data_IF_665163012970
#
_entry.id   IF_665163012970
#
_cell.length_a   1.000
_cell.length_b   1.000
_cell.length_c   1.000
_cell.angle_alpha   90.00
_cell.angle_beta   90.00
_cell.angle_gamma   90.00
#
_symmetry.space_group_name_H-M   'P 1'
#
loop_
_entity.id
_entity.type
_entity.pdbx_description
1 polymer ?
#
# COMPACT_ATOMS: atom_id res chain seq x y z
N UNK A 1 40.84 32.03 30.99
CA UNK A 1 40.36 31.09 30.28
C UNK A 1 40.23 31.67 29.18
N UNK A 2 40.77 31.39 27.71
CA UNK A 2 40.39 31.94 26.00
C UNK A 2 39.62 30.71 25.82
N UNK A 3 38.21 31.16 25.99
CA UNK A 3 37.23 30.05 25.07
C UNK A 3 37.43 30.06 23.48
N UNK A 4 38.22 29.42 22.88
CA UNK A 4 38.64 29.59 21.40
C UNK A 4 37.49 29.40 20.25
N UNK A 5 37.24 30.39 19.83
CA UNK A 5 35.31 30.60 19.12
C UNK A 5 36.01 30.13 17.81
N UNK A 6 36.53 28.78 17.28
CA UNK A 6 36.44 27.93 16.17
C UNK A 6 36.50 27.16 15.90
N UNK A 7 35.26 26.17 16.69
CA UNK A 7 34.93 25.12 15.93
C UNK A 7 34.19 25.02 14.75
N UNK A 8 34.49 24.97 13.66
CA UNK A 8 33.16 25.28 12.50
C UNK A 8 32.38 24.03 12.52
N UNK A 9 31.50 24.55 12.83
CA UNK A 9 29.93 23.42 12.59
C UNK A 9 30.19 22.93 11.46
N UNK A 10 30.04 21.20 11.84
CA UNK A 10 30.28 20.45 10.76
C UNK A 10 28.49 20.19 10.46
N UNK A 11 28.09 19.38 9.16
CA UNK A 11 27.14 20.05 8.55
C UNK A 11 26.20 19.57 9.31
N UNK A 12 25.88 18.85 10.29
CA UNK A 12 24.99 18.37 11.14
C UNK A 12 24.44 19.98 11.81
N UNK A 13 25.79 20.58 12.66
CA UNK A 13 25.53 22.15 12.89
C UNK A 13 25.49 22.64 11.83
N UNK A 14 25.81 23.28 10.63
CA UNK A 14 24.79 24.16 9.48
C UNK A 14 24.23 24.29 9.84
N UNK A 15 22.99 22.51 9.34
CA UNK A 15 21.40 22.66 9.25
C UNK A 15 21.09 22.83 10.63
N UNK A 16 21.77 22.37 11.67
CA UNK A 16 20.91 22.76 12.94
C UNK A 16 20.93 24.81 12.94
N UNK A 17 22.13 24.82 12.96
CA UNK A 17 22.24 26.78 13.18
C UNK A 17 21.00 27.55 12.44
N UNK A 18 20.68 26.59 11.31
CA UNK A 18 19.14 27.24 10.32
C UNK A 18 18.19 27.10 11.00
N UNK A 19 17.75 26.42 11.95
CA UNK A 19 16.57 26.48 12.36
C UNK A 19 16.37 26.69 13.95
N UNK A 20 17.19 26.53 14.45
CA UNK A 20 17.53 27.16 15.98
C UNK A 20 17.39 28.25 16.49
N UNK A 21 17.62 29.07 15.86
CA UNK A 21 17.52 30.39 15.58
C UNK A 21 16.56 31.13 15.04
N UNK A 22 15.68 30.31 14.41
CA UNK A 22 14.35 30.55 13.29
C UNK A 22 13.21 30.45 14.13
N UNK A 23 12.34 31.63 14.01
CA UNK A 23 10.57 31.57 14.39
C UNK A 23 9.78 30.88 14.16
N UNK A 24 10.26 29.80 13.12
CA UNK A 24 9.30 29.05 12.09
C UNK A 24 9.69 27.88 12.62
N UNK A 25 10.76 27.74 13.48
CA UNK A 25 10.58 25.95 14.08
C UNK A 25 9.66 25.74 14.63
N UNK A 26 9.50 26.70 15.81
CA UNK A 26 8.46 26.12 16.74
C UNK A 26 7.07 25.85 16.24
N UNK A 27 6.75 27.19 15.06
CA UNK A 27 5.48 26.95 14.36
C UNK A 27 5.32 26.02 13.34
N UNK A 28 6.64 24.96 13.36
CA UNK A 28 6.44 23.90 12.17
C UNK A 28 6.26 23.11 12.94
N UNK A 29 7.12 22.51 14.10
CA UNK A 29 6.56 21.59 15.00
C UNK A 29 5.15 21.58 15.57
N UNK A 30 4.49 23.06 15.63
CA UNK A 30 3.16 22.93 16.11
C UNK A 30 1.92 22.43 14.51
N UNK A 31 2.49 23.00 13.58
CA UNK A 31 2.16 22.53 12.34
C UNK A 31 1.99 21.23 11.69
N UNK A 32 3.09 20.49 12.36
CA UNK A 32 3.32 18.93 12.00
C UNK A 32 2.66 18.55 13.47
N UNK A 33 2.25 18.76 14.58
CA UNK A 33 1.75 18.21 15.54
C UNK A 33 0.21 17.93 14.76
N UNK A 34 -0.66 18.90 14.44
CA UNK A 34 -1.40 19.81 13.79
C UNK A 34 -2.11 18.64 12.89
N UNK A 35 -1.17 18.60 11.87
CA UNK A 35 -1.16 17.19 10.91
C UNK A 35 -1.08 15.84 11.41
N UNK A 36 -0.21 15.73 12.15
CA UNK A 36 -0.45 14.45 12.65
C UNK A 36 -1.77 14.04 13.27
N UNK A 37 -2.42 14.90 14.43
CA UNK A 37 -3.36 14.72 15.01
C UNK A 37 -4.75 14.71 14.49
N UNK A 38 -4.80 15.66 12.52
CA UNK A 38 -6.03 15.58 11.70
C UNK A 38 -5.57 14.38 10.88
N UNK A 39 -4.15 13.71 10.63
CA UNK A 39 -4.23 12.09 9.89
C UNK A 39 -5.21 10.86 11.49
N UNK A 40 -4.64 11.53 12.52
CA UNK A 40 -5.65 10.14 13.39
C UNK A 40 -7.17 10.58 13.11
N UNK A 41 -7.32 11.43 13.41
CA UNK A 41 -8.95 11.89 13.29
C UNK A 41 -9.48 11.49 11.55
N UNK A 42 -8.85 11.88 10.37
CA UNK A 42 -9.48 11.76 8.98
C UNK A 42 -9.03 10.10 8.80
N UNK A 43 -8.24 9.81 9.02
CA UNK A 43 -8.03 8.74 7.86
C UNK A 43 -8.51 7.20 8.64
N UNK A 44 -9.24 6.66 7.25
CA UNK A 44 -10.29 6.05 7.87
C UNK A 44 -9.58 4.68 7.80
N UNK A 45 -10.16 3.86 9.33
CA UNK A 45 -9.07 2.25 9.44
C UNK A 45 -10.32 1.69 9.16
N UNK A 46 -9.65 0.92 7.87
CA UNK A 46 -10.39 -0.63 7.74
C UNK A 46 -9.81 -1.70 9.32
N UNK A 47 -11.17 -2.51 9.33
CA UNK A 47 -10.46 -3.78 10.56
C UNK A 47 -9.66 -4.93 9.31
N UNK A 48 -10.42 -5.24 8.62
CA UNK A 48 -10.05 -6.06 7.80
C UNK A 48 -9.29 -5.30 6.13
N UNK A 49 -8.55 -5.80 6.06
CA UNK A 49 -7.57 -5.17 4.99
C UNK A 49 -8.40 -5.36 3.52
N UNK A 50 -9.09 -5.20 2.69
CA UNK A 50 -9.97 -5.81 1.93
C UNK A 50 -9.46 -6.40 0.49
N UNK A 51 -9.51 -7.76 0.62
CA UNK A 51 -8.71 -8.64 -0.13
C UNK A 51 -9.82 -8.76 -1.29
N UNK A 52 -9.69 -8.42 -2.01
CA UNK A 52 -10.61 -8.31 -2.86
C UNK A 52 -9.84 -9.44 -4.18
N UNK A 53 -9.79 -10.97 -3.56
CA UNK A 53 -9.81 -11.81 -4.50
C UNK A 53 -10.52 -12.06 -5.87
N UNK A 54 -10.10 -11.61 -7.35
CA UNK A 54 -10.63 -12.16 -8.20
C UNK A 54 -11.11 -13.24 -8.36
N UNK A 55 -12.43 -13.41 -8.63
CA UNK A 55 -13.07 -14.16 -8.74
C UNK A 55 -13.87 -14.52 -9.91
N UNK A 56 -14.16 -15.82 -10.86
CA UNK A 56 -14.63 -15.52 -12.19
C UNK A 56 -15.66 -16.80 -12.05
N UNK A 57 -17.01 -16.68 -12.15
CA UNK A 57 -18.01 -17.72 -12.05
C UNK A 57 -17.86 -18.13 -13.99
N UNK A 58 -17.62 -19.49 -14.38
CA UNK A 58 -17.89 -19.81 -15.74
C UNK A 58 -18.97 -20.91 -15.78
N UNK A 59 -20.14 -20.32 -15.92
CA UNK A 59 -21.29 -20.91 -16.46
C UNK A 59 -21.35 -22.01 -17.30
N UNK A 60 -21.74 -22.85 -18.02
CA UNK A 60 -22.11 -23.99 -19.01
C UNK A 60 -23.56 -24.83 -19.02
N UNK A 61 -24.02 -24.71 -19.74
CA UNK A 61 -25.01 -26.05 -19.76
C UNK A 61 -24.51 -26.97 -21.40
N UNK A 62 -25.34 -28.07 -21.21
CA UNK A 62 -25.29 -29.16 -22.50
C UNK A 62 -26.61 -29.77 -21.88
N UNK A 63 -27.46 -29.34 -22.50
CA UNK A 63 -29.02 -30.27 -22.62
C UNK A 63 -29.00 -31.97 -23.20
N UNK A 64 -29.28 -32.48 -22.40
CA UNK A 64 -29.65 -34.02 -22.84
C UNK A 64 -28.16 -34.95 -22.58
N UNK A 65 -27.29 -34.51 -22.58
CA UNK A 65 -26.05 -35.06 -22.27
C UNK A 65 -25.75 -35.01 -20.99
N UNK A 66 -25.48 -37.01 -20.87
CA UNK A 66 -24.94 -37.52 -19.59
C UNK A 66 -23.78 -36.89 -18.90
N UNK A 67 -23.88 -36.81 -17.38
CA UNK A 67 -22.45 -36.61 -16.60
C UNK A 67 -21.31 -36.84 -17.22
N UNK A 68 -21.46 -38.31 -17.69
CA UNK A 68 -20.00 -38.26 -18.35
C UNK A 68 -19.43 -37.72 -19.42
N UNK A 69 -20.17 -37.39 -20.40
CA UNK A 69 -19.82 -36.31 -21.32
C UNK A 69 -19.89 -35.19 -21.08
N UNK A 70 -20.53 -34.44 -20.27
CA UNK A 70 -20.28 -32.81 -19.92
C UNK A 70 -18.92 -32.90 -19.02
N UNK A 71 -18.61 -34.37 -18.86
CA UNK A 71 -16.74 -33.82 -18.17
C UNK A 71 -15.76 -34.20 -19.02
N UNK A 72 -16.05 -34.89 -19.58
CA UNK A 72 -15.33 -35.49 -21.17
C UNK A 72 -14.93 -33.95 -21.75
N UNK A 73 -16.40 -33.43 -22.59
CA UNK A 73 -15.99 -32.62 -23.74
C UNK A 73 -16.45 -30.78 -22.92
N UNK A 74 -16.92 -30.72 -21.80
CA UNK A 74 -17.14 -29.24 -21.79
C UNK A 74 -15.71 -29.12 -20.11
N UNK A 75 -15.96 -30.12 -19.36
CA UNK A 75 -15.33 -29.36 -18.26
C UNK A 75 -13.58 -29.55 -17.98
N UNK A 76 -13.04 -30.60 -18.54
CA UNK A 76 -11.79 -31.10 -19.05
C UNK A 76 -11.14 -30.44 -20.34
N UNK A 77 -11.20 -30.28 -21.42
CA UNK A 77 -11.02 -29.12 -21.97
C UNK A 77 -11.51 -27.50 -21.69
N UNK A 78 -12.13 -26.80 -20.83
CA UNK A 78 -12.19 -25.95 -20.57
C UNK A 78 -11.21 -25.47 -19.78
N UNK A 79 -10.97 -26.09 -18.65
CA UNK A 79 -10.40 -26.11 -17.03
C UNK A 79 -8.61 -26.04 -18.07
N UNK A 80 -8.23 -26.79 -18.93
CA UNK A 80 -7.10 -27.03 -19.33
C UNK A 80 -6.90 -25.46 -20.42
N UNK A 81 -7.91 -24.79 -21.20
CA UNK A 81 -7.43 -23.62 -21.32
C UNK A 81 -7.60 -22.43 -20.37
N UNK A 82 -7.93 -22.90 -19.35
CA UNK A 82 -7.94 -21.72 -18.04
C UNK A 82 -6.64 -21.84 -17.65
N UNK A 83 -6.37 -22.92 -17.42
CA UNK A 83 -4.95 -23.00 -16.51
C UNK A 83 -3.51 -22.21 -17.80
N UNK A 84 -4.21 -22.30 -18.96
CA UNK A 84 -3.07 -21.66 -19.82
C UNK A 84 -3.10 -20.02 -19.98
N UNK A 85 -4.30 -19.59 -19.22
CA UNK A 85 -3.86 -18.27 -19.28
C UNK A 85 -3.05 -17.74 -18.10
N UNK A 86 -2.53 -16.11 -18.46
CA UNK A 86 -1.44 -15.78 -17.63
C UNK A 86 -2.23 -14.98 -16.51
N UNK A 87 -2.04 -14.90 -15.32
CA UNK A 87 -1.93 -14.51 -14.00
C UNK A 87 -3.77 -15.07 -13.29
N UNK A 88 -3.81 -16.28 -14.18
CA UNK A 88 -4.67 -17.46 -13.83
C UNK A 88 -3.99 -18.77 -12.93
N UNK A 89 -4.05 -18.89 -11.27
CA UNK A 89 -3.58 -19.70 -10.48
C UNK A 89 -5.32 -20.45 -9.58
#
# INVERSE_FOLDING_TARGET
MQINKNKKTGFAGTIAGAFIHSKLTPLGIVASLLLGFLAIVMLPREEEPQIQVPMIDVMVSMEGATPKEIEEQVTIPMEKLLYELPDVE
#
